data_IF_509779488852
#
_entry.id   IF_509779488852
#
_cell.length_a   1.000
_cell.length_b   1.000
_cell.length_c   1.000
_cell.angle_alpha   90.00
_cell.angle_beta   90.00
_cell.angle_gamma   90.00
#
_symmetry.space_group_name_H-M   'P 1'
#
loop_
_entity.id
_entity.type
_entity.pdbx_description
1 polymer ?
#
# COMPACT_ATOMS: atom_id res chain seq x y z
N UNK A 1 -10.17 -21.62 -1.63
CA UNK A 1 -11.19 -20.26 -1.68
C UNK A 1 -11.54 -20.34 -0.03
N UNK A 2 -12.35 -19.43 0.50
CA UNK A 2 -12.49 -18.94 1.47
C UNK A 2 -13.66 -19.60 1.69
N UNK A 3 -14.46 -19.75 2.76
CA UNK A 3 -16.03 -20.09 3.18
C UNK A 3 -16.51 -19.22 3.71
N UNK A 4 -17.58 -18.45 3.44
CA UNK A 4 -18.35 -17.39 4.60
C UNK A 4 -19.74 -17.73 5.03
N UNK A 5 -19.95 -17.01 6.23
CA UNK A 5 -21.34 -17.60 6.76
C UNK A 5 -22.25 -16.59 5.99
N UNK A 6 -23.68 -17.31 6.72
CA UNK A 6 -24.79 -16.59 6.04
C UNK A 6 -24.58 -14.73 6.18
N UNK A 7 -23.90 -14.62 6.88
CA UNK A 7 -23.78 -12.55 7.22
C UNK A 7 -22.52 -12.26 6.33
N UNK A 8 -21.77 -13.05 5.81
CA UNK A 8 -20.60 -13.08 4.52
C UNK A 8 -19.80 -12.61 5.76
N UNK A 9 -19.16 -13.45 6.94
CA UNK A 9 -17.87 -13.16 7.68
C UNK A 9 -17.45 -14.52 7.25
N UNK A 10 -16.17 -14.53 6.96
CA UNK A 10 -15.04 -15.42 6.70
C UNK A 10 -15.01 -16.43 7.95
N UNK A 11 -15.16 -17.81 7.72
CA UNK A 11 -15.16 -18.85 8.84
C UNK A 11 -13.83 -19.18 8.72
N UNK A 12 -13.34 -19.14 10.50
CA UNK A 12 -11.65 -20.07 10.33
C UNK A 12 -11.77 -21.60 10.22
N UNK A 13 -10.85 -21.79 9.50
CA UNK A 13 -9.97 -23.19 8.96
C UNK A 13 -11.52 -24.09 7.91
N UNK A 14 -12.23 -22.92 7.26
CA UNK A 14 -12.81 -23.63 6.38
C UNK A 14 -12.47 -23.44 4.87
N UNK A 15 -12.19 -24.13 3.99
CA UNK A 15 -12.09 -23.78 2.75
C UNK A 15 -13.24 -24.57 1.61
N UNK A 16 -13.30 -24.28 0.35
CA UNK A 16 -14.22 -24.69 -0.41
C UNK A 16 -13.30 -25.76 -1.18
N UNK A 17 -13.78 -27.23 -1.51
CA UNK A 17 -13.52 -28.50 -1.66
C UNK A 17 -13.20 -28.17 -2.75
N UNK A 18 -13.05 -27.74 -3.75
CA UNK A 18 -12.25 -27.62 -5.64
C UNK A 18 -12.14 -29.26 -6.10
N UNK A 19 -11.13 -29.50 -5.46
CA UNK A 19 -11.28 -30.89 -5.86
C UNK A 19 -12.46 -32.32 -5.90
N UNK A 20 -13.45 -31.63 -4.84
CA UNK A 20 -14.87 -32.83 -5.18
C UNK A 20 -14.09 -33.70 -5.01
N UNK A 21 -13.08 -34.29 -4.30
CA UNK A 21 -12.73 -35.77 -3.99
C UNK A 21 -13.19 -36.19 -2.06
N UNK A 22 -14.02 -34.98 -1.91
CA UNK A 22 -14.25 -34.81 -0.36
C UNK A 22 -13.05 -35.45 1.04
N UNK A 23 -13.08 -34.83 1.96
CA UNK A 23 -12.27 -34.51 3.21
C UNK A 23 -11.90 -33.23 3.54
N UNK A 24 -10.79 -33.28 4.22
CA UNK A 24 -10.18 -32.33 5.18
C UNK A 24 -9.59 -30.98 4.15
N UNK A 25 -9.84 -30.29 3.52
CA UNK A 25 -9.88 -29.11 2.56
C UNK A 25 -8.62 -28.51 3.86
N UNK A 26 -7.44 -28.88 3.50
CA UNK A 26 -6.18 -28.53 4.64
C UNK A 26 -4.82 -27.80 3.98
N UNK A 27 -5.02 -27.39 2.69
CA UNK A 27 -3.92 -26.75 1.50
C UNK A 27 -2.73 -27.58 0.70
N UNK A 28 -3.97 -29.10 0.65
CA UNK A 28 -3.36 -29.94 -0.41
C UNK A 28 -3.30 -29.13 -1.86
N UNK A 29 -2.26 -29.75 -2.33
CA UNK A 29 -2.35 -28.73 -3.88
C UNK A 29 -3.48 -28.72 -4.91
N UNK A 30 -4.13 -30.30 -4.60
CA UNK A 30 -5.32 -30.19 -5.31
C UNK A 30 -6.74 -29.17 -5.17
N UNK A 31 -6.47 -28.38 -3.94
CA UNK A 31 -7.43 -27.53 -3.49
C UNK A 31 -6.87 -25.98 -3.64
N UNK A 32 -5.57 -25.75 -4.17
CA UNK A 32 -5.02 -25.00 -4.74
C UNK A 32 -5.13 -24.26 -5.68
N UNK A 33 -5.62 -23.04 -6.05
CA UNK A 33 -5.91 -22.33 -7.02
C UNK A 33 -5.32 -21.32 -7.65
N UNK A 34 -4.83 -20.34 -8.74
CA UNK A 34 -4.27 -19.01 -9.29
C UNK A 34 -5.66 -18.06 -8.79
N UNK A 35 -5.30 -17.37 -7.89
CA UNK A 35 -6.24 -16.35 -7.60
C UNK A 35 -6.22 -15.13 -8.76
N UNK A 36 -5.35 -14.22 -8.14
CA UNK A 36 -5.26 -13.10 -9.13
C UNK A 36 -3.43 -12.68 -9.27
N UNK A 37 -3.35 -11.46 -9.90
CA UNK A 37 -1.87 -11.52 -10.37
C UNK A 37 -0.98 -10.17 -9.34
N UNK A 38 -0.33 -10.49 -8.89
CA UNK A 38 0.56 -9.22 -8.52
C UNK A 38 1.11 -8.04 -8.87
N UNK A 39 1.23 -8.07 -10.49
CA UNK A 39 1.13 -7.45 -11.24
C UNK A 39 0.59 -6.48 -11.98
N UNK A 40 0.53 -5.37 -12.05
CA UNK A 40 -0.66 -4.43 -12.65
C UNK A 40 -0.98 -4.82 -13.79
N UNK A 41 -2.08 -4.34 -14.70
CA UNK A 41 -2.83 -4.61 -15.78
C UNK A 41 -1.94 -3.16 -16.00
N UNK A 42 -2.22 -1.69 -15.50
CA UNK A 42 -1.71 -0.71 -16.35
C UNK A 42 -0.91 0.54 -15.16
N UNK A 43 -0.16 0.59 -15.73
CA UNK A 43 1.16 1.92 -14.64
C UNK A 43 0.98 3.39 -15.63
N UNK A 44 0.89 4.10 -15.07
CA UNK A 44 0.99 5.30 -15.54
C UNK A 44 1.34 6.12 -14.59
N UNK A 45 2.08 7.07 -15.55
CA UNK A 45 3.04 8.31 -14.99
C UNK A 45 2.40 9.79 -15.24
N UNK A 46 2.48 9.95 -14.47
CA UNK A 46 2.03 11.92 -15.05
C UNK A 46 3.05 13.22 -13.89
N UNK A 47 3.42 13.60 -15.17
CA UNK A 47 4.44 14.74 -14.44
C UNK A 47 4.16 16.43 -15.07
N UNK A 48 4.09 16.89 -14.19
CA UNK A 48 3.44 18.66 -14.60
C UNK A 48 4.59 19.51 -14.17
N UNK A 49 4.95 20.86 -15.00
CA UNK A 49 5.63 21.56 -14.58
C UNK A 49 4.71 23.12 -15.25
N UNK A 50 4.64 24.35 -14.24
CA UNK A 50 3.75 25.19 -14.98
C UNK A 50 4.93 26.67 -14.32
N UNK A 51 5.42 27.33 -15.40
CA UNK A 51 5.83 28.50 -14.44
C UNK A 51 4.90 30.07 -14.76
N UNK A 52 4.94 30.46 -14.21
CA UNK A 52 4.09 31.41 -14.16
C UNK A 52 5.15 33.07 -13.56
N UNK A 53 5.38 33.67 -14.40
CA UNK A 53 6.11 35.47 -13.37
C UNK A 53 7.45 34.14 -13.28
N UNK A 54 7.84 34.72 -11.75
CA UNK A 54 8.69 34.56 -11.22
C UNK A 54 8.43 33.47 -10.07
N UNK A 55 7.27 32.56 -10.45
CA UNK A 55 6.52 31.03 -9.96
C UNK A 55 6.88 30.14 -10.90
N UNK A 56 7.40 29.07 -10.29
CA UNK A 56 7.30 27.60 -10.77
C UNK A 56 6.62 27.03 -10.02
N UNK A 57 5.80 25.88 -10.32
CA UNK A 57 5.06 24.79 -9.78
C UNK A 57 5.36 23.41 -10.15
N UNK A 58 5.77 22.22 -9.84
CA UNK A 58 5.92 20.99 -10.51
C UNK A 58 5.17 19.98 -9.70
N UNK A 59 4.72 18.92 -10.12
CA UNK A 59 3.91 17.99 -9.41
C UNK A 59 4.35 16.84 -10.45
N UNK A 60 4.45 15.36 -9.94
CA UNK A 60 5.06 14.25 -10.21
C UNK A 60 4.16 13.70 -9.58
N UNK A 61 3.12 12.27 -10.37
CA UNK A 61 2.03 11.34 -9.92
C UNK A 61 2.58 10.13 -10.51
N UNK A 62 2.23 8.85 -10.41
CA UNK A 62 1.81 8.05 -10.38
C UNK A 62 0.75 6.86 -10.36
N UNK A 63 0.30 5.89 -11.06
CA UNK A 63 -0.96 5.11 -10.74
C UNK A 63 -0.51 3.82 -11.10
N UNK A 64 -0.84 2.22 -10.02
CA UNK A 64 -0.91 1.29 -10.49
C UNK A 64 -1.98 0.47 -10.51
N UNK A 65 -2.45 0.05 -11.57
CA UNK A 65 -3.76 -0.26 -11.31
C UNK A 65 -3.67 -1.97 -12.13
N UNK A 66 -5.04 -2.42 -11.35
CA UNK A 66 -4.96 -3.94 -11.74
C UNK A 66 -4.35 -5.11 -10.75
N UNK A 67 -3.57 -4.31 -10.04
CA UNK A 67 -2.36 -5.31 -9.09
C UNK A 67 -2.98 -6.13 -8.09
N UNK A 68 -2.87 -7.10 -7.53
CA UNK A 68 -3.20 -7.70 -6.08
C UNK A 68 -2.21 -7.73 -5.22
N UNK A 69 -2.79 -7.72 -3.91
CA UNK A 69 -1.61 -8.10 -2.92
C UNK A 69 -2.25 -8.94 -1.08
N UNK A 70 -1.59 -9.94 -1.47
CA UNK A 70 -1.47 -10.95 -0.21
C UNK A 70 -1.33 -9.86 1.13
N UNK A 71 -2.06 -9.51 1.44
CA UNK A 71 -1.82 -8.81 2.64
C UNK A 71 -1.09 -9.85 4.33
N UNK A 72 -0.41 -10.42 4.38
CA UNK A 72 0.28 -11.55 5.50
C UNK A 72 0.09 -10.86 6.46
N UNK A 73 0.15 -9.86 7.16
CA UNK A 73 0.35 -8.45 8.13
C UNK A 73 -1.01 -9.18 8.74
N UNK A 74 -2.09 -8.94 7.95
CA UNK A 74 -3.18 -9.63 8.35
C UNK A 74 -3.84 -11.01 8.33
N UNK A 75 -2.99 -11.53 7.16
CA UNK A 75 -3.39 -13.49 7.64
C UNK A 75 -2.63 -13.83 9.04
N UNK A 76 -1.70 -13.30 9.21
CA UNK A 76 -1.30 -13.35 10.58
C UNK A 76 -1.38 -13.12 12.04
N UNK A 77 -2.81 -11.87 11.90
CA UNK A 77 -3.68 -11.57 12.59
C UNK A 77 -4.71 -12.40 13.37
N UNK A 78 -4.21 -13.02 14.75
CA UNK A 78 -5.05 -14.26 15.51
C UNK A 78 -5.08 -13.80 17.08
N UNK A 79 -6.42 -14.45 17.76
CA UNK A 79 -6.11 -13.81 19.21
C UNK A 79 -4.81 -14.80 19.85
N UNK A 80 -4.46 -15.87 19.53
CA UNK A 80 -3.32 -16.70 20.12
C UNK A 80 -1.84 -16.14 19.42
N UNK A 81 -2.00 -14.96 18.41
CA UNK A 81 -0.87 -14.16 18.55
C UNK A 81 -0.83 -12.98 19.33
N UNK A 82 -1.90 -12.41 20.32
CA UNK A 82 -2.01 -11.47 20.86
C UNK A 82 -1.06 -11.33 22.20
N UNK A 83 -0.58 -12.27 22.63
CA UNK A 83 0.32 -12.95 23.69
C UNK A 83 1.26 -13.67 23.52
N UNK A 84 2.57 -13.23 23.90
CA UNK A 84 3.84 -14.16 23.12
C UNK A 84 5.08 -13.64 23.72
N UNK A 85 5.51 -14.64 24.11
CA UNK A 85 6.83 -14.57 25.38
C UNK A 85 6.81 -13.81 26.24
N UNK A 86 5.44 -13.91 26.82
CA UNK A 86 5.59 -13.34 28.35
C UNK A 86 5.09 -11.63 27.98
N UNK A 87 4.95 -10.86 27.14
CA UNK A 87 4.02 -10.12 26.64
C UNK A 87 2.41 -9.63 26.00
N UNK A 88 1.92 -8.92 25.82
CA UNK A 88 0.54 -8.49 24.91
C UNK A 88 1.27 -7.81 23.58
N UNK A 89 0.94 -7.81 22.71
CA UNK A 89 1.10 -7.56 21.06
C UNK A 89 -0.40 -6.55 21.18
N UNK A 90 0.03 -5.34 20.03
CA UNK A 90 -0.96 -4.85 19.98
C UNK A 90 -1.41 -5.60 18.28
N UNK A 91 -2.64 -5.74 18.01
CA UNK A 91 -3.14 -6.49 16.54
C UNK A 91 -3.79 -5.70 15.75
N UNK A 92 -3.36 -5.39 14.61
CA UNK A 92 -4.08 -5.06 13.42
C UNK A 92 -5.80 -5.10 13.90
N UNK A 93 -6.30 -4.03 13.21
CA UNK A 93 -8.13 -4.11 12.91
C UNK A 93 -8.62 -4.70 12.09
N UNK A 94 -7.83 -5.78 11.60
CA UNK A 94 -8.12 -6.64 10.86
C UNK A 94 -8.88 -7.89 11.87
N UNK A 95 -8.17 -8.08 12.84
CA UNK A 95 -8.90 -9.14 14.19
C UNK A 95 -9.97 -9.27 14.69
N UNK A 96 -10.54 -7.27 14.60
CA UNK A 96 -11.79 -7.15 14.46
C UNK A 96 -12.91 -7.33 13.63
N UNK A 97 -12.71 -7.64 12.20
CA UNK A 97 -13.76 -7.95 11.16
C UNK A 97 -13.27 -9.76 10.96
N UNK A 98 -12.51 -10.26 11.39
CA UNK A 98 -12.43 -11.93 11.19
C UNK A 98 -12.76 -12.49 12.67
N UNK A 99 -12.28 -11.95 13.75
CA UNK A 99 -12.16 -12.52 14.71
C UNK A 99 -11.35 -13.75 14.99
N UNK A 100 -10.51 -14.41 13.96
CA UNK A 100 -9.61 -15.59 14.08
C UNK A 100 -9.23 -15.79 15.35
N UNK A 101 -9.23 -16.95 15.87
CA UNK A 101 -8.42 -17.23 17.06
C UNK A 101 -6.78 -18.03 16.46
N UNK A 102 -6.85 -18.64 14.85
CA UNK A 102 -5.68 -19.21 14.48
C UNK A 102 -5.59 -18.22 12.99
N UNK A 103 -4.01 -18.39 13.12
CA UNK A 103 -3.71 -17.45 11.59
C UNK A 103 -4.01 -18.53 10.40
N UNK A 104 -4.33 -17.98 9.53
CA UNK A 104 -5.03 -18.03 8.00
C UNK A 104 -4.21 -17.89 7.26
N UNK A 105 -2.93 -18.56 7.22
CA UNK A 105 -2.54 -17.92 5.82
C UNK A 105 -2.54 -18.17 4.42
N UNK A 106 -3.49 -19.64 4.59
CA UNK A 106 -3.72 -20.11 2.90
C UNK A 106 -5.33 -19.38 2.61
N UNK A 107 -5.74 -18.70 3.35
CA UNK A 107 -7.06 -17.90 2.80
C UNK A 107 -6.62 -16.76 1.67
N UNK A 108 -7.72 -16.89 0.74
CA UNK A 108 -7.84 -15.42 -0.16
C UNK A 108 -8.30 -14.47 -0.06
N UNK A 109 -9.25 -15.07 1.28
CA UNK A 109 -9.54 -13.12 1.77
C UNK A 109 -8.74 -12.50 2.06
N UNK A 110 -7.42 -12.55 2.50
CA UNK A 110 -6.30 -11.66 2.62
C UNK A 110 -6.00 -11.40 1.00
N UNK A 111 -6.03 -11.62 0.00
CA UNK A 111 -5.58 -10.81 -1.49
C UNK A 111 -6.45 -10.03 -1.73
N UNK A 112 -6.41 -8.39 -1.78
CA UNK A 112 -6.73 -7.71 -1.74
C UNK A 112 -6.36 -6.59 -2.73
N UNK A 113 -7.17 -5.74 -3.41
CA UNK A 113 -6.79 -4.77 -4.62
C UNK A 113 -5.95 -3.82 -4.44
N UNK A 114 -4.65 -4.32 -5.04
CA UNK A 114 -3.74 -3.36 -4.68
C UNK A 114 -3.51 -2.09 -5.45
N UNK A 115 -4.10 -1.93 -6.21
CA UNK A 115 -4.22 -0.60 -7.19
C UNK A 115 -4.14 0.58 -6.26
N UNK A 116 -3.59 1.56 -6.63
CA UNK A 116 -3.61 3.33 -6.06
C UNK A 116 -2.90 4.10 -6.92
N UNK A 117 -3.13 5.26 -6.51
CA UNK A 117 -2.54 6.73 -7.15
C UNK A 117 -1.88 7.27 -6.22
N UNK A 118 -0.65 7.60 -6.13
CA UNK A 118 0.26 8.50 -5.82
C UNK A 118 0.14 9.55 -6.39
N UNK A 119 0.12 10.85 -5.54
CA UNK A 119 0.67 11.95 -5.53
C UNK A 119 2.60 11.84 -4.83
N UNK A 120 3.76 11.67 -6.08
CA UNK A 120 4.49 11.49 -5.20
C UNK A 120 5.89 12.61 -4.99
N UNK A 121 5.65 13.80 -5.44
CA UNK A 121 6.44 15.12 -5.53
C UNK A 121 5.90 16.51 -5.99
N UNK A 122 5.18 17.36 -5.17
CA UNK A 122 4.66 18.50 -5.48
C UNK A 122 6.19 19.56 -5.12
N UNK A 123 6.33 20.40 -6.08
CA UNK A 123 7.03 21.65 -5.54
C UNK A 123 6.32 22.71 -5.85
N UNK A 124 6.96 23.86 -4.92
CA UNK A 124 6.47 25.17 -5.53
C UNK A 124 7.88 26.14 -5.50
N UNK A 125 8.63 26.70 -6.42
CA UNK A 125 9.27 28.05 -6.07
C UNK A 125 8.88 29.29 -6.56
N UNK A 126 10.16 30.37 -6.13
CA UNK A 126 9.40 31.70 -6.26
C UNK A 126 11.26 32.24 -6.69
N UNK A 127 11.29 32.95 -7.87
CA UNK A 127 12.76 33.31 -7.95
C UNK A 127 12.70 34.97 -8.10
N UNK A 128 13.96 35.01 -7.41
CA UNK A 128 14.45 36.29 -6.84
C UNK A 128 14.94 37.36 -8.12
N UNK A 129 14.75 37.60 -8.89
CA UNK A 129 15.75 38.78 -9.75
C UNK A 129 16.71 39.66 -9.33
N UNK A 130 17.85 39.86 -9.56
CA UNK A 130 19.01 41.21 -9.42
C UNK A 130 19.52 41.18 -7.60
N UNK A 131 19.02 40.34 -6.76
CA UNK A 131 18.65 40.97 -5.13
C UNK A 131 20.19 41.58 -5.04
N UNK A 132 21.42 41.37 -5.66
CA UNK A 132 22.78 42.03 -5.85
C UNK A 132 23.25 41.70 -6.47
N UNK A 133 23.54 42.55 -7.48
CA UNK A 133 24.78 42.89 -8.52
C UNK A 133 24.83 41.38 -9.41
N UNK A 134 23.33 41.21 -10.06
CA UNK A 134 23.24 40.22 -10.97
C UNK A 134 23.03 38.84 -10.32
N UNK A 135 23.64 38.75 -8.98
CA UNK A 135 22.89 37.78 -8.30
C UNK A 135 21.24 37.13 -8.32
N UNK A 136 20.99 35.99 -8.68
CA UNK A 136 19.20 35.74 -8.43
C UNK A 136 19.26 34.62 -7.20
N UNK A 137 18.49 34.56 -6.75
CA UNK A 137 18.08 33.32 -5.68
C UNK A 137 16.55 32.96 -5.77
N UNK A 138 16.37 31.53 -5.81
CA UNK A 138 15.58 30.54 -5.74
C UNK A 138 14.98 30.15 -4.62
N UNK A 139 14.05 30.60 -4.05
CA UNK A 139 13.98 29.63 -2.61
C UNK A 139 12.31 28.82 -3.52
N UNK A 140 12.19 27.54 -2.68
CA UNK A 140 11.56 26.27 -3.40
C UNK A 140 11.01 25.24 -1.82
N UNK A 141 10.20 25.14 -1.78
CA UNK A 141 9.35 24.36 -1.00
C UNK A 141 8.87 22.94 -1.69
N UNK A 142 9.28 21.45 -1.37
CA UNK A 142 8.76 20.88 -1.60
C UNK A 142 8.44 19.63 -0.84
N UNK A 143 6.91 19.06 -0.99
CA UNK A 143 6.64 17.51 -0.46
C UNK A 143 6.70 16.50 -1.13
N UNK A 144 7.49 15.30 -0.68
CA UNK A 144 7.95 14.09 -1.08
C UNK A 144 6.82 12.95 -0.37
N UNK A 145 6.09 11.89 -1.04
CA UNK A 145 5.23 11.04 -1.04
C UNK A 145 3.80 11.82 0.12
N UNK A 146 3.14 12.79 -1.12
CA UNK A 146 2.53 13.88 -0.76
C UNK A 146 0.89 13.19 0.08
N UNK A 147 0.26 12.59 -1.47
CA UNK A 147 -0.53 11.42 -0.64
C UNK A 147 -0.61 10.38 -1.52
N UNK A 148 -1.37 9.01 -0.61
CA UNK A 148 -1.57 8.09 -1.55
C UNK A 148 -3.19 7.18 -1.59
N UNK A 149 -4.17 7.46 -2.79
CA UNK A 149 -4.83 6.93 -2.56
C UNK A 149 -5.32 5.27 -2.90
N UNK A 150 -6.23 4.85 -2.44
CA UNK A 150 -6.18 3.37 -2.29
C UNK A 150 -7.01 2.55 -1.79
N UNK A 151 -7.67 1.41 -1.93
CA UNK A 151 -8.66 0.68 -1.23
C UNK A 151 -7.95 -0.22 -0.46
N UNK A 152 -6.47 -0.74 -0.63
CA UNK A 152 -5.86 -1.25 0.12
C UNK A 152 -5.77 -1.58 1.27
N UNK A 153 -5.97 -2.07 2.63
CA UNK A 153 -6.23 -2.01 3.58
C UNK A 153 -5.16 -2.16 4.45
N UNK A 154 -3.94 -1.94 3.88
CA UNK A 154 -2.53 -2.22 4.34
C UNK A 154 -1.76 -0.91 4.62
N UNK A 155 -0.51 -0.69 4.87
CA UNK A 155 0.24 0.57 5.40
C UNK A 155 0.44 1.22 3.72
N UNK A 156 1.14 0.72 2.79
CA UNK A 156 1.15 0.88 1.58
C UNK A 156 0.74 -0.49 0.38
N UNK A 157 -0.08 0.37 -0.63
CA UNK A 157 0.17 -0.53 -1.55
C UNK A 157 0.98 -0.90 -2.71
N UNK A 158 2.12 -0.48 -2.70
CA UNK A 158 3.32 -0.35 -3.38
C UNK A 158 4.39 -1.49 -2.54
N UNK A 159 4.07 -2.88 -3.31
CA UNK A 159 4.91 -4.05 -2.73
C UNK A 159 5.29 -4.69 -3.76
N UNK A 160 6.51 -4.79 -3.90
CA UNK A 160 7.29 -5.11 -4.91
C UNK A 160 6.78 -6.36 -5.85
N UNK A 161 6.89 -7.80 -4.34
CA UNK A 161 6.83 -8.67 -4.61
C UNK A 161 4.93 -9.53 -4.47
N UNK A 162 4.28 -8.72 -4.23
CA UNK A 162 2.85 -8.61 -3.85
C UNK A 162 2.46 -9.17 -2.71
N UNK A 163 3.70 -9.75 -2.15
CA UNK A 163 3.54 -9.98 -0.16
C UNK A 163 3.54 -9.02 0.52
N UNK A 164 2.53 -8.26 1.35
CA UNK A 164 2.90 -7.19 1.99
C UNK A 164 3.25 -7.98 3.66
N UNK A 165 4.79 -7.93 3.93
CA UNK A 165 4.93 -9.04 5.07
C UNK A 165 5.86 -7.57 5.67
N UNK A 166 5.09 -6.74 6.38
CA UNK A 166 4.83 -5.48 6.93
C UNK A 166 5.84 -4.78 6.65
N UNK A 167 6.47 -4.06 5.76
CA UNK A 167 7.08 -3.02 5.35
C UNK A 167 6.83 -1.63 6.19
N UNK A 168 8.04 -0.79 6.22
CA UNK A 168 8.02 0.39 7.18
C UNK A 168 7.50 1.30 6.14
N UNK A 169 5.90 1.83 6.37
CA UNK A 169 5.62 2.93 5.61
C UNK A 169 6.48 4.17 5.04
N UNK A 170 6.50 4.82 4.45
CA UNK A 170 7.56 5.60 3.31
C UNK A 170 6.78 6.98 4.07
N UNK A 171 7.81 8.26 4.68
CA UNK A 171 7.62 8.92 5.48
C UNK A 171 6.85 10.29 4.46
N UNK A 172 6.38 10.76 4.52
CA UNK A 172 6.17 12.66 4.14
C UNK A 172 7.22 13.44 4.39
N UNK A 173 8.39 13.98 3.04
CA UNK A 173 9.17 14.30 3.65
C UNK A 173 8.73 16.30 2.80
N UNK A 174 9.31 17.24 3.61
CA UNK A 174 9.59 18.43 3.60
C UNK A 174 10.56 18.95 3.52
N UNK A 175 11.02 19.48 2.21
CA UNK A 175 12.02 20.44 2.04
C UNK A 175 11.87 21.64 1.66
N UNK A 176 12.96 22.55 2.13
CA UNK A 176 13.20 23.94 1.52
C UNK A 176 14.34 23.84 1.53
N UNK A 177 14.42 24.36 0.18
CA UNK A 177 15.82 24.85 -0.74
C UNK A 177 15.98 26.39 -1.08
N UNK A 178 17.44 26.78 -0.84
CA UNK A 178 17.91 27.96 -1.43
C UNK A 178 18.82 27.78 -2.68
N UNK A 179 18.77 28.70 -3.62
CA UNK A 179 19.62 28.31 -5.11
C UNK A 179 20.18 29.68 -4.73
N UNK A 180 21.25 30.26 -5.91
CA UNK A 180 21.92 31.23 -6.07
C UNK A 180 22.53 31.23 -7.42
N UNK A 181 21.89 31.62 -8.08
CA UNK A 181 22.33 31.79 -9.62
C UNK A 181 23.19 32.97 -9.59
N UNK A 182 24.31 33.47 -10.56
CA UNK A 182 25.40 34.31 -11.02
C UNK A 182 25.51 34.88 -12.33
#
# INVERSE_FOLDING_TARGET
QQVYDANGNPMEGLYVDLSEQGGTVNGDNADKYIYHNPAPDYLLGLSARFTYKSFDFSASSRASIGNYVYNQVAAGASYDQMYQIGYWKNMPTYLDDTKFVKRQFTSDYFVENGSFFKLDNLSAGYKFENIYKKLNARVSFTVQNVLTVTKYKGLDPEVSDGIDNNFYPRPRTFMLGVSFSY
#
